data_IF_791164334200
#
_entry.id   IF_791164334200
#
_cell.length_a   1.000
_cell.length_b   1.000
_cell.length_c   1.000
_cell.angle_alpha   90.00
_cell.angle_beta   90.00
_cell.angle_gamma   90.00
#
_symmetry.space_group_name_H-M   'P 1'
#
loop_
_entity.id
_entity.type
_entity.pdbx_description
1 polymer ?
#
# COMPACT_ATOMS: atom_id res chain seq x y z
N UNK A 1 24.32 65.00 58.31
CA UNK A 1 23.78 63.86 58.09
C UNK A 1 23.14 63.82 56.73
N UNK A 2 24.09 63.72 56.04
CA UNK A 2 23.34 63.58 54.43
C UNK A 2 23.35 62.04 54.02
N UNK A 3 22.42 61.25 54.08
CA UNK A 3 22.00 60.00 53.07
C UNK A 3 22.27 59.77 51.46
N UNK A 4 23.29 59.05 51.38
CA UNK A 4 22.95 59.18 50.12
C UNK A 4 22.23 57.54 49.42
N UNK A 5 21.26 57.90 48.73
CA UNK A 5 20.62 57.43 48.10
C UNK A 5 21.39 56.82 46.94
N UNK A 6 21.84 55.63 46.81
CA UNK A 6 22.50 54.44 45.40
C UNK A 6 21.24 53.99 44.78
N UNK A 7 20.91 54.71 43.37
CA UNK A 7 20.86 54.00 42.50
C UNK A 7 21.15 52.88 41.84
N UNK A 8 20.84 51.73 41.93
CA UNK A 8 21.23 50.91 40.89
C UNK A 8 20.17 50.95 39.80
N UNK A 9 21.17 50.89 38.88
CA UNK A 9 20.46 51.24 37.41
C UNK A 9 20.33 49.44 37.13
N UNK A 10 19.30 49.05 36.90
CA UNK A 10 19.20 47.27 36.10
C UNK A 10 19.32 47.05 35.07
N UNK A 11 20.39 46.66 34.24
CA UNK A 11 20.76 46.86 33.23
C UNK A 11 19.59 45.70 32.88
N UNK A 12 18.44 45.90 32.04
CA UNK A 12 17.72 44.70 31.80
C UNK A 12 18.33 44.61 30.35
N UNK A 13 19.14 43.78 30.10
CA UNK A 13 19.48 42.58 28.97
C UNK A 13 18.77 42.47 28.08
N UNK A 14 17.79 43.25 27.33
CA UNK A 14 16.91 42.51 26.35
C UNK A 14 17.62 41.19 25.88
N UNK A 15 17.08 40.27 26.05
CA UNK A 15 17.40 38.66 25.22
C UNK A 15 16.43 38.72 24.28
N UNK A 16 17.16 39.22 22.80
CA UNK A 16 16.80 39.62 21.57
C UNK A 16 15.76 38.15 21.44
N UNK A 17 15.24 37.83 21.63
CA UNK A 17 14.09 36.59 21.27
C UNK A 17 14.55 36.72 19.58
N UNK A 18 15.96 36.02 18.83
CA UNK A 18 15.82 36.06 17.77
C UNK A 18 15.13 34.55 16.75
N UNK A 19 13.72 35.37 16.66
CA UNK A 19 12.75 35.22 15.98
C UNK A 19 13.48 34.08 15.27
N UNK A 20 12.92 32.75 15.29
CA UNK A 20 13.20 31.17 14.55
C UNK A 20 13.65 32.16 12.88
N UNK A 21 14.57 31.87 12.11
CA UNK A 21 14.64 31.86 10.54
C UNK A 21 13.49 30.87 9.57
N UNK A 22 13.96 30.13 10.83
CA UNK A 22 12.68 29.03 9.90
C UNK A 22 11.06 29.43 9.82
N UNK A 23 10.62 29.63 8.06
CA UNK A 23 9.31 29.21 8.27
C UNK A 23 8.59 27.64 7.50
N UNK A 24 7.38 27.64 8.04
CA UNK A 24 7.10 26.08 8.06
C UNK A 24 6.94 26.39 6.28
N UNK A 25 6.92 26.99 5.33
CA UNK A 25 6.75 26.45 4.20
C UNK A 25 8.52 26.15 3.52
N UNK A 26 9.67 26.93 4.30
CA UNK A 26 11.04 26.38 3.71
C UNK A 26 11.49 25.27 4.33
N UNK A 27 10.77 25.07 5.61
CA UNK A 27 11.00 23.47 6.34
C UNK A 27 10.11 22.67 5.59
N UNK A 28 8.65 22.81 4.81
CA UNK A 28 8.00 21.86 3.94
C UNK A 28 8.77 21.93 2.47
N UNK A 29 9.18 23.02 1.89
CA UNK A 29 9.90 22.54 0.56
C UNK A 29 11.26 22.06 0.82
N UNK A 30 11.97 22.29 1.80
CA UNK A 30 12.86 21.41 2.46
C UNK A 30 13.12 20.28 2.71
N UNK A 31 12.02 19.53 3.22
CA UNK A 31 11.83 18.55 3.79
C UNK A 31 11.03 17.46 2.53
N UNK A 32 10.81 18.01 1.66
CA UNK A 32 9.72 17.29 0.12
C UNK A 32 11.08 17.24 -0.52
N UNK A 33 11.90 18.50 -0.66
CA UNK A 33 12.65 18.33 -2.04
C UNK A 33 14.10 17.42 -1.52
N UNK A 34 14.46 17.52 -0.37
CA UNK A 34 15.90 16.38 0.02
C UNK A 34 15.47 15.48 0.24
N UNK A 35 14.16 14.72 0.27
CA UNK A 35 13.85 13.15 0.10
C UNK A 35 13.73 13.07 -1.48
N UNK A 36 12.57 13.38 -2.07
CA UNK A 36 12.42 13.27 -3.20
C UNK A 36 13.50 13.48 -4.71
N UNK A 37 14.48 14.38 -4.36
CA UNK A 37 15.83 14.28 -4.90
C UNK A 37 16.70 12.97 -4.71
N UNK A 38 16.79 12.19 -3.81
CA UNK A 38 17.56 11.49 -3.41
C UNK A 38 16.88 9.85 -4.48
N UNK A 39 16.74 10.01 -5.56
CA UNK A 39 16.39 9.01 -6.72
C UNK A 39 18.09 8.38 -7.29
N UNK A 40 18.40 7.32 -7.16
CA UNK A 40 19.51 5.78 -7.36
C UNK A 40 20.38 6.70 -6.18
N UNK A 41 21.68 5.96 -6.25
CA UNK A 41 22.91 5.74 -5.57
C UNK A 41 23.47 7.16 -4.92
N UNK A 42 24.08 7.58 -5.96
CA UNK A 42 24.82 8.95 -5.79
C UNK A 42 23.97 9.82 -5.59
N UNK A 43 22.35 10.36 -6.05
CA UNK A 43 21.99 11.55 -5.40
C UNK A 43 21.59 10.99 -4.35
N UNK A 44 21.43 9.77 -3.60
CA UNK A 44 20.84 9.79 -2.09
C UNK A 44 21.93 10.09 -1.52
N UNK A 45 23.17 9.44 -1.61
CA UNK A 45 24.54 9.49 -0.88
C UNK A 45 24.77 11.34 -0.45
N UNK A 46 24.70 12.16 -2.33
CA UNK A 46 25.20 13.19 -2.22
C UNK A 46 24.07 14.13 -0.95
N UNK A 47 22.77 13.70 -1.33
CA UNK A 47 21.47 14.12 -0.54
C UNK A 47 21.90 13.78 0.78
N UNK A 48 22.34 13.23 1.28
CA UNK A 48 22.83 12.29 2.99
C UNK A 48 23.66 13.64 3.20
N UNK A 49 24.67 13.89 2.64
CA UNK A 49 25.65 14.28 3.20
C UNK A 49 25.03 16.56 3.26
N UNK A 50 24.67 16.55 2.31
CA UNK A 50 24.68 17.63 2.10
C UNK A 50 23.22 18.56 3.10
N UNK A 51 22.15 17.11 3.05
CA UNK A 51 21.13 17.84 3.54
C UNK A 51 21.23 17.59 5.13
N UNK A 52 22.09 17.27 5.73
CA UNK A 52 22.22 16.65 7.10
C UNK A 52 23.30 17.77 7.61
N UNK A 53 22.69 17.53 9.23
CA UNK A 53 24.07 18.31 10.02
C UNK A 53 25.29 17.27 10.36
N UNK A 54 26.36 17.72 10.75
CA UNK A 54 27.62 17.15 11.35
C UNK A 54 26.79 16.24 12.00
N UNK A 55 26.15 16.36 13.00
CA UNK A 55 26.40 15.48 14.10
C UNK A 55 24.34 14.80 13.66
N UNK A 56 23.81 14.26 12.85
CA UNK A 56 23.02 13.93 12.25
C UNK A 56 22.25 12.34 13.04
N UNK A 57 21.76 12.39 13.80
CA UNK A 57 21.12 10.65 14.29
C UNK A 57 20.13 10.20 13.23
N UNK A 58 20.40 9.30 13.05
CA UNK A 58 19.19 8.18 12.40
C UNK A 58 18.90 7.19 13.02
N UNK A 59 17.89 6.47 13.18
CA UNK A 59 17.19 5.50 13.86
C UNK A 59 16.45 5.07 12.62
N UNK A 60 16.66 3.65 12.20
CA UNK A 60 15.92 2.99 12.12
C UNK A 60 15.26 1.95 11.71
N UNK A 61 14.57 0.76 12.07
CA UNK A 61 14.10 0.03 12.20
C UNK A 61 14.46 -1.00 10.89
N UNK A 62 15.20 -2.57 11.45
CA UNK A 62 14.51 -3.27 12.16
C UNK A 62 15.50 -2.85 13.67
N UNK A 63 16.87 -2.75 13.48
CA UNK A 63 17.73 -2.59 14.07
C UNK A 63 17.70 -1.66 15.31
N UNK A 64 17.12 -0.72 15.16
CA UNK A 64 17.11 1.04 16.45
C UNK A 64 18.68 1.40 16.52
N UNK A 65 19.41 1.35 16.02
CA UNK A 65 20.92 1.92 16.15
C UNK A 65 20.58 3.07 15.74
N UNK A 66 21.60 4.10 16.68
CA UNK A 66 22.09 5.11 15.84
C UNK A 66 23.12 4.78 14.95
N UNK A 67 22.38 5.24 13.56
CA UNK A 67 23.67 4.80 12.30
C UNK A 67 24.79 6.17 12.39
N UNK A 68 25.55 6.46 12.42
CA UNK A 68 26.48 7.63 12.40
C UNK A 68 26.56 8.03 10.76
N UNK A 69 26.63 9.06 11.00
CA UNK A 69 26.82 9.89 9.49
C UNK A 69 27.46 9.04 8.37
N UNK A 70 29.25 8.69 8.49
CA UNK A 70 30.11 8.32 7.91
C UNK A 70 29.28 6.55 7.75
N UNK A 71 28.66 6.08 8.32
CA UNK A 71 27.91 4.67 7.84
C UNK A 71 26.91 4.07 6.48
N UNK A 72 26.61 5.44 6.22
CA UNK A 72 25.80 5.40 4.78
C UNK A 72 25.99 4.84 3.68
N UNK A 73 27.49 4.68 3.72
CA UNK A 73 28.41 4.61 2.51
C UNK A 73 28.96 2.98 2.80
N UNK A 74 28.72 1.86 2.21
CA UNK A 74 29.83 1.34 2.01
C UNK A 74 30.44 1.29 0.86
N UNK A 75 31.64 0.92 1.27
CA UNK A 75 32.67 1.48 -0.13
C UNK A 75 32.35 0.08 -0.93
N UNK A 76 31.65 -1.03 -0.73
CA UNK A 76 31.23 -2.74 -1.62
C UNK A 76 29.77 -2.20 -2.25
N UNK A 77 29.13 -1.15 -1.76
CA UNK A 77 28.03 -1.08 -2.06
C UNK A 77 28.02 -0.12 -3.39
N UNK A 78 27.65 -1.76 -4.63
CA UNK A 78 27.47 -0.91 -6.39
C UNK A 78 26.43 -0.36 -6.51
N UNK A 79 25.64 0.42 -5.75
CA UNK A 79 24.17 0.74 -5.92
C UNK A 79 22.85 -0.10 -6.42
N UNK A 80 23.06 -0.83 -6.34
CA UNK A 80 22.49 -2.16 -7.04
C UNK A 80 21.03 -2.70 -6.03
N UNK A 81 21.24 -2.06 -4.97
CA UNK A 81 19.75 -1.51 -4.09
C UNK A 81 18.91 -0.63 -4.45
N UNK A 82 19.24 0.07 -5.13
CA UNK A 82 18.70 1.41 -5.45
C UNK A 82 18.28 1.24 -6.60
N UNK A 83 16.72 0.98 -6.78
CA UNK A 83 16.03 0.85 -7.87
C UNK A 83 15.18 1.86 -8.48
N UNK A 84 14.73 2.37 -7.57
CA UNK A 84 13.53 3.05 -7.46
C UNK A 84 13.91 4.05 -8.55
N UNK A 85 12.80 4.39 -9.96
CA UNK A 85 13.17 5.41 -10.65
C UNK A 85 12.03 6.79 -9.94
N UNK A 86 11.70 6.33 -9.02
CA UNK A 86 10.87 8.12 -7.81
C UNK A 86 10.64 8.35 -6.76
N UNK A 87 10.65 9.16 -5.94
CA UNK A 87 10.18 9.31 -4.58
C UNK A 87 9.32 10.15 -4.54
N UNK A 88 8.02 9.61 -3.81
CA UNK A 88 7.24 10.99 -3.38
C UNK A 88 7.00 10.92 -1.60
N UNK A 89 7.05 12.18 -1.41
CA UNK A 89 6.74 12.75 0.06
C UNK A 89 5.54 13.09 0.52
N UNK A 90 4.72 12.89 1.39
CA UNK A 90 3.65 13.39 1.93
C UNK A 90 3.72 14.13 3.32
N UNK A 91 3.86 15.28 3.90
CA UNK A 91 3.99 15.72 5.08
C UNK A 91 2.64 15.61 5.70
N UNK A 92 2.87 15.08 7.01
CA UNK A 92 1.67 15.20 7.75
C UNK A 92 1.43 16.38 8.52
N UNK A 93 2.80 16.15 9.67
CA UNK A 93 2.39 17.53 10.07
C UNK A 93 4.68 18.31 10.05
N UNK A 94 4.35 19.81 10.06
CA UNK A 94 5.59 20.40 10.69
C UNK A 94 5.29 21.59 11.83
N UNK A 95 5.92 20.96 12.78
CA UNK A 95 5.64 22.26 13.88
C UNK A 95 7.49 22.60 15.11
N UNK A 96 6.75 23.78 14.30
CA UNK A 96 8.18 24.80 14.58
C UNK A 96 8.51 25.00 16.31
N UNK A 97 9.39 24.48 16.48
CA UNK A 97 10.25 24.92 17.72
C UNK A 97 11.02 25.79 18.24
N UNK A 98 11.12 27.02 18.41
CA UNK A 98 12.61 28.02 18.34
C UNK A 98 13.44 27.46 17.28
N UNK A 99 14.49 27.26 18.01
CA UNK A 99 15.42 27.08 16.36
C UNK A 99 15.34 25.91 15.49
N UNK A 100 14.42 25.10 15.71
CA UNK A 100 14.26 23.86 14.71
C UNK A 100 12.71 23.82 14.21
N UNK A 101 12.67 22.67 13.56
CA UNK A 101 10.93 22.17 13.42
C UNK A 101 11.24 20.83 13.63
N UNK A 102 10.06 20.26 13.98
CA UNK A 102 10.08 18.85 13.96
C UNK A 102 8.81 18.62 12.59
N UNK A 103 9.35 17.62 11.62
CA UNK A 103 8.27 17.21 10.78
C UNK A 103 8.17 15.67 10.73
N UNK A 104 6.89 15.50 10.04
CA UNK A 104 6.61 14.24 10.44
C UNK A 104 5.49 13.69 8.93
N UNK A 105 6.19 12.82 8.13
CA UNK A 105 5.66 12.40 7.11
C UNK A 105 5.36 10.99 6.47
N UNK A 106 5.18 10.57 5.35
CA UNK A 106 5.28 9.23 4.45
C UNK A 106 6.27 9.38 3.36
N UNK A 107 6.99 8.67 2.80
CA UNK A 107 7.84 8.11 2.11
C UNK A 107 7.73 7.30 1.36
N UNK A 108 7.19 7.40 -0.06
CA UNK A 108 6.97 6.29 -1.42
C UNK A 108 7.76 6.03 -1.75
N UNK A 109 8.48 4.93 -2.36
CA UNK A 109 9.71 4.61 -3.38
C UNK A 109 8.69 4.03 -4.69
N UNK A 110 9.05 4.12 -5.69
CA UNK A 110 8.62 4.02 -6.91
C UNK A 110 9.41 3.18 -8.19
N UNK A 111 8.82 1.65 -8.45
CA UNK A 111 9.78 1.67 -9.29
C UNK A 111 8.57 1.53 -10.70
N UNK A 112 8.81 2.18 -12.05
CA UNK A 112 8.21 1.58 -13.11
C UNK A 112 6.45 2.21 -12.76
N UNK A 113 6.47 3.31 -12.00
CA UNK A 113 5.02 4.05 -11.29
C UNK A 113 4.56 2.98 -10.35
N UNK A 114 4.96 2.06 -9.74
CA UNK A 114 4.63 1.16 -9.15
C UNK A 114 5.44 1.67 -7.74
N UNK A 115 4.49 2.07 -6.59
CA UNK A 115 4.86 2.04 -5.50
C UNK A 115 5.38 0.46 -4.71
N UNK A 116 6.55 0.55 -4.37
CA UNK A 116 6.88 -0.61 -3.53
C UNK A 116 7.55 -0.61 -2.42
N UNK A 117 7.30 0.37 -1.38
CA UNK A 117 7.66 0.68 -0.18
C UNK A 117 7.59 1.76 0.36
N UNK A 118 7.07 2.07 1.52
CA UNK A 118 6.39 2.67 2.19
C UNK A 118 7.01 3.19 3.25
N UNK A 119 7.37 4.11 4.18
CA UNK A 119 7.86 4.31 5.14
C UNK A 119 7.23 5.64 5.99
N UNK A 120 6.68 5.49 7.19
CA UNK A 120 6.97 6.73 8.06
C UNK A 120 7.83 7.38 8.52
N UNK A 121 8.00 8.52 8.56
CA UNK A 121 9.14 9.26 9.17
C UNK A 121 8.53 10.37 10.26
N UNK A 122 9.86 10.74 11.10
CA UNK A 122 9.46 11.58 12.08
C UNK A 122 10.81 12.36 11.59
N UNK A 123 11.57 13.59 11.94
CA UNK A 123 12.76 14.06 11.47
C UNK A 123 12.77 15.55 12.62
N UNK A 124 13.68 15.94 12.90
CA UNK A 124 14.23 17.44 13.31
C UNK A 124 15.10 17.99 12.54
N UNK A 125 14.72 19.08 11.71
CA UNK A 125 14.48 20.09 11.10
C UNK A 125 15.68 21.51 11.80
N UNK A 126 16.97 22.19 11.62
CA UNK A 126 17.79 23.10 11.79
C UNK A 126 18.08 23.76 11.19
N UNK A 127 18.72 25.32 11.35
CA UNK A 127 19.72 25.81 10.36
C UNK A 127 21.05 25.40 10.96
N UNK A 128 21.58 25.23 10.04
CA UNK A 128 23.25 25.22 10.02
C UNK A 128 23.84 25.57 8.61
N UNK A 129 24.36 26.67 8.77
CA UNK A 129 25.26 27.33 7.97
C UNK A 129 25.21 28.20 7.05
N UNK A 130 23.32 28.80 7.69
CA UNK A 130 22.46 29.44 6.68
C UNK A 130 21.70 28.42 6.16
N UNK A 131 21.81 27.09 6.29
CA UNK A 131 20.78 25.99 5.71
C UNK A 131 20.25 25.52 6.04
N UNK A 132 19.06 24.94 5.76
CA UNK A 132 18.19 23.86 6.57
C UNK A 132 19.02 22.34 5.91
N UNK A 133 19.31 21.93 7.45
CA UNK A 133 19.63 20.73 7.33
C UNK A 133 18.86 19.87 8.78
N UNK A 134 18.75 18.42 8.29
CA UNK A 134 17.78 17.22 9.01
C UNK A 134 19.38 17.19 10.07
N UNK A 135 18.78 17.34 11.27
CA UNK A 135 19.45 16.96 12.72
C UNK A 135 19.64 16.00 12.93
N UNK A 136 18.05 15.37 13.10
CA UNK A 136 17.75 13.84 13.63
C UNK A 136 16.61 13.17 12.63
N UNK A 137 16.63 12.44 12.13
CA UNK A 137 16.06 11.00 11.89
C UNK A 137 15.36 10.08 12.11
N UNK A 138 14.17 9.43 12.27
CA UNK A 138 13.52 8.39 12.42
C UNK A 138 12.55 8.04 11.23
N UNK A 139 13.66 7.15 10.78
CA UNK A 139 12.28 6.01 9.80
C UNK A 139 11.64 4.96 10.39
N UNK A 140 10.59 4.80 10.19
CA UNK A 140 9.99 3.50 11.21
C UNK A 140 9.43 2.91 9.68
N UNK A 141 10.63 1.83 9.84
CA UNK A 141 10.04 0.58 9.11
C UNK A 141 9.48 -0.51 10.36
N UNK A 142 8.12 0.04 10.17
CA UNK A 142 7.81 -1.64 10.76
C UNK A 142 7.60 -2.86 9.70
N UNK A 143 8.16 -3.67 9.58
CA UNK A 143 8.14 -4.85 8.34
C UNK A 143 6.58 -5.03 8.44
N UNK A 144 5.23 -4.59 8.87
CA UNK A 144 4.01 -4.93 8.67
C UNK A 144 3.72 -3.78 7.93
N UNK A 145 4.32 -2.22 8.39
CA UNK A 145 3.36 -1.18 7.72
C UNK A 145 4.77 -0.52 6.49
N UNK A 146 6.00 -0.82 6.41
CA UNK A 146 6.76 -0.17 5.93
C UNK A 146 6.34 -0.31 4.25
N UNK A 147 6.14 -1.89 3.88
CA UNK A 147 5.73 -2.02 2.29
C UNK A 147 4.10 -1.86 2.16
N UNK A 148 3.08 -1.62 3.65
CA UNK A 148 1.53 -1.17 2.73
C UNK A 148 0.83 -2.00 2.25
N UNK A 149 1.38 -3.35 1.78
CA UNK A 149 0.94 -4.35 1.63
C UNK A 149 0.57 -5.50 2.63
N UNK A 150 -0.05 -6.67 1.99
CA UNK A 150 -0.38 -8.28 2.52
C UNK A 150 0.99 -8.76 2.16
N UNK A 151 2.19 -8.61 3.35
CA UNK A 151 2.91 -9.50 2.86
C UNK A 151 3.11 -10.87 3.73
N UNK A 152 4.06 -11.39 2.92
CA UNK A 152 3.59 -13.12 3.80
C UNK A 152 5.15 -13.34 4.46
N UNK A 153 4.52 -13.91 5.27
CA UNK A 153 5.34 -14.31 6.52
C UNK A 153 5.67 -15.47 5.94
N UNK A 154 6.98 -15.75 5.49
CA UNK A 154 7.46 -17.22 4.99
C UNK A 154 8.92 -16.63 4.52
N UNK A 155 9.31 -18.05 4.70
CA UNK A 155 10.83 -17.85 4.25
C UNK A 155 11.13 -18.91 2.77
N UNK A 156 10.17 -19.39 2.60
CA UNK A 156 10.07 -20.37 1.24
C UNK A 156 11.09 -19.73 0.29
N UNK A 157 11.91 -20.07 -0.51
CA UNK A 157 12.53 -19.61 -1.45
C UNK A 157 11.21 -19.54 -2.95
N UNK A 158 11.43 -18.73 -4.02
CA UNK A 158 10.56 -18.45 -4.44
C UNK A 158 8.63 -18.34 -4.00
N UNK A 159 8.64 -18.07 -2.86
CA UNK A 159 7.28 -18.54 -2.11
C UNK A 159 6.34 -16.84 -2.52
N UNK A 160 7.46 -15.76 -2.32
CA UNK A 160 6.56 -14.66 -2.84
C UNK A 160 5.98 -14.39 -4.30
N UNK A 161 6.93 -15.12 -5.09
CA UNK A 161 6.59 -14.67 -6.67
C UNK A 161 5.11 -16.42 -6.61
N UNK A 162 4.83 -17.24 -6.15
CA UNK A 162 4.06 -18.01 -6.15
C UNK A 162 3.08 -17.35 -5.30
N UNK A 163 3.11 -16.94 -4.15
CA UNK A 163 2.21 -16.09 -3.57
C UNK A 163 1.49 -15.05 -4.56
N UNK A 164 2.31 -14.44 -4.80
CA UNK A 164 1.60 -13.07 -6.06
C UNK A 164 0.96 -13.74 -6.93
N UNK A 165 1.08 -14.97 -7.47
CA UNK A 165 0.58 -15.44 -8.72
C UNK A 165 -0.59 -16.00 -8.19
N UNK A 166 -0.67 -16.53 -6.77
CA UNK A 166 -1.87 -16.61 -6.12
C UNK A 166 -3.16 -15.97 -5.90
N UNK A 167 -2.71 -14.65 -5.54
CA UNK A 167 -3.30 -13.40 -5.40
C UNK A 167 -3.78 -12.77 -6.46
N UNK A 168 -3.13 -12.71 -7.35
CA UNK A 168 -3.44 -12.36 -9.54
C UNK A 168 -4.45 -13.42 -9.16
N UNK A 169 -4.60 -14.70 -9.42
CA UNK A 169 -5.44 -15.66 -9.54
C UNK A 169 -6.83 -15.21 -9.00
N UNK A 170 -7.03 -14.79 -7.47
CA UNK A 170 -7.72 -14.45 -6.59
C UNK A 170 -8.38 -13.37 -7.25
N UNK A 171 -7.81 -12.55 -7.80
CA UNK A 171 -8.06 -10.86 -8.55
C UNK A 171 -8.48 -11.42 -9.75
N UNK A 172 -8.53 -12.02 -10.18
CA UNK A 172 -9.24 -12.24 -11.54
C UNK A 172 -9.82 -13.21 -11.35
N UNK A 173 -10.37 -13.97 -10.60
CA UNK A 173 -11.60 -15.23 -10.42
C UNK A 173 -11.24 -16.24 -11.08
N UNK A 174 -9.75 -17.00 -11.26
CA UNK A 174 -9.69 -17.72 -11.26
C UNK A 174 -9.51 -18.74 -10.42
N UNK A 175 -10.69 -19.04 -9.86
CA UNK A 175 -10.60 -19.45 -8.65
C UNK A 175 -9.92 -21.17 -8.52
N UNK A 176 -9.94 -21.96 -9.99
CA UNK A 176 -9.20 -22.92 -9.62
C UNK A 176 -7.82 -22.95 -9.66
N UNK A 177 -7.06 -22.02 -10.40
CA UNK A 177 -5.98 -21.90 -10.32
C UNK A 177 -5.41 -21.11 -8.83
N UNK A 178 -6.08 -20.26 -8.19
CA UNK A 178 -5.82 -19.65 -6.88
C UNK A 178 -5.60 -21.25 -5.70
N UNK A 179 -6.84 -22.59 -6.18
CA UNK A 179 -6.83 -23.51 -5.09
C UNK A 179 -5.40 -24.05 -5.83
N UNK A 180 -4.95 -24.45 -6.83
CA UNK A 180 -3.96 -25.28 -6.87
C UNK A 180 -2.58 -24.49 -6.73
N UNK A 181 -2.86 -23.48 -6.65
CA UNK A 181 -1.15 -22.69 -6.01
C UNK A 181 -1.42 -22.35 -4.79
N UNK A 182 -2.44 -22.57 -3.95
CA UNK A 182 -2.54 -22.40 -2.43
C UNK A 182 -2.07 -24.21 -1.96
N UNK A 183 -2.94 -25.17 -2.00
CA UNK A 183 -2.17 -26.11 -2.28
C UNK A 183 -1.03 -26.51 -2.39
N UNK A 184 -0.05 -26.05 -3.37
CA UNK A 184 0.91 -25.86 -3.89
C UNK A 184 1.96 -25.35 -2.27
N UNK A 185 1.57 -24.22 -2.47
CA UNK A 185 2.60 -23.55 -1.33
C UNK A 185 2.32 -23.74 -0.07
N UNK A 186 0.93 -24.51 0.73
CA UNK A 186 0.56 -25.04 1.70
C UNK A 186 1.05 -26.51 1.61
N UNK A 187 1.58 -27.16 0.88
CA UNK A 187 3.01 -28.33 0.68
C UNK A 187 4.43 -28.05 1.18
N UNK A 188 4.61 -26.57 0.43
CA UNK A 188 5.94 -26.50 0.26
C UNK A 188 5.83 -25.93 1.69
N UNK A 189 5.50 -25.32 2.44
CA UNK A 189 5.56 -24.11 4.01
C UNK A 189 4.29 -24.74 4.57
N UNK A 190 3.82 -25.90 5.43
CA UNK A 190 2.85 -26.06 5.89
C UNK A 190 2.53 -25.12 7.50
N UNK A 191 3.52 -24.19 7.95
CA UNK A 191 3.96 -22.83 9.00
C UNK A 191 2.81 -21.80 8.09
N UNK A 192 2.99 -21.55 7.33
CA UNK A 192 2.67 -20.21 6.73
C UNK A 192 0.87 -20.03 6.44
N UNK A 193 0.07 -19.41 7.42
CA UNK A 193 -0.80 -19.11 7.16
C UNK A 193 -1.30 -18.43 5.99
N UNK A 194 -0.71 -17.74 5.26
CA UNK A 194 -1.57 -17.00 4.25
C UNK A 194 -1.54 -18.00 3.01
N UNK A 195 -0.17 -18.92 2.82
CA UNK A 195 -0.93 -20.28 1.92
C UNK A 195 -2.18 -21.07 1.67
N UNK A 196 -2.93 -20.60 2.67
CA UNK A 196 -3.99 -21.24 2.80
C UNK A 196 -5.11 -20.03 2.16
N UNK A 197 -4.88 -18.96 1.38
CA UNK A 197 -5.84 -17.70 1.54
C UNK A 197 -6.73 -18.29 0.20
N UNK A 198 -5.82 -19.27 -1.09
CA UNK A 198 -6.11 -19.43 -2.32
C UNK A 198 -7.62 -21.00 -2.11
N UNK A 199 -7.40 -21.72 -0.96
CA UNK A 199 -8.51 -22.18 -0.78
C UNK A 199 -9.71 -22.20 0.38
N UNK A 200 -9.22 -20.84 1.03
CA UNK A 200 -9.94 -19.58 1.79
C UNK A 200 -10.98 -19.22 0.60
N UNK A 201 -10.15 -18.95 -0.37
CA UNK A 201 -11.21 -17.89 -1.42
C UNK A 201 -11.98 -18.49 -2.30
N UNK A 202 -11.55 -19.98 -2.66
CA UNK A 202 -12.17 -20.71 -3.59
C UNK A 202 -13.34 -21.60 -3.06
N UNK A 203 -13.22 -21.95 -1.82
CA UNK A 203 -14.20 -22.49 -0.78
C UNK A 203 -15.09 -21.66 -0.80
N UNK A 204 -15.21 -20.28 0.05
CA UNK A 204 -15.79 -19.11 0.21
C UNK A 204 -16.71 -19.00 -0.97
N UNK A 205 -16.32 -18.58 -2.31
CA UNK A 205 -16.74 -18.44 -3.44
C UNK A 205 -17.82 -19.66 -4.23
N UNK A 206 -17.32 -20.91 -3.71
CA UNK A 206 -18.31 -22.31 -4.42
C UNK A 206 -18.92 -22.65 -3.44
N UNK A 207 -19.32 -21.70 -2.17
CA UNK A 207 -19.99 -22.33 -0.74
C UNK A 207 -19.76 -23.49 -0.12
N UNK A 208 -18.62 -24.31 -0.18
CA UNK A 208 -18.15 -25.23 0.37
C UNK A 208 -17.73 -24.94 2.05
N UNK A 209 -19.02 -25.33 2.66
CA UNK A 209 -18.69 -24.73 3.95
C UNK A 209 -17.65 -25.89 5.05
N UNK A 210 -17.42 -27.08 4.41
CA UNK A 210 -17.18 -27.93 4.89
C UNK A 210 -15.84 -27.48 4.76
N UNK A 211 -15.46 -27.27 3.59
CA UNK A 211 -13.62 -27.21 3.31
C UNK A 211 -13.23 -25.84 3.75
N UNK A 212 -14.20 -25.38 3.69
CA UNK A 212 -14.09 -23.73 3.80
C UNK A 212 -13.31 -23.48 5.45
N UNK A 213 -14.11 -23.91 6.32
CA UNK A 213 -13.85 -24.35 7.51
C UNK A 213 -12.67 -25.06 8.16
N UNK A 214 -12.50 -26.23 7.74
CA UNK A 214 -10.95 -26.53 7.53
C UNK A 214 -9.76 -26.21 7.12
N UNK A 215 -10.02 -25.41 5.96
CA UNK A 215 -9.31 -24.35 5.28
C UNK A 215 -8.69 -23.31 6.31
N UNK A 216 -9.56 -22.68 7.12
CA UNK A 216 -9.49 -21.73 8.30
C UNK A 216 -9.17 -22.56 9.19
N UNK A 217 -9.75 -23.44 10.02
CA UNK A 217 -8.82 -23.99 10.89
C UNK A 217 -7.34 -23.96 10.87
N UNK A 218 -7.40 -24.76 9.71
CA UNK A 218 -5.78 -24.42 9.51
C UNK A 218 -5.26 -23.42 9.69
N UNK A 219 -5.41 -22.35 8.74
CA UNK A 219 -4.68 -20.98 8.74
C UNK A 219 -4.62 -20.81 9.92
N UNK A 220 -5.66 -20.73 10.49
CA UNK A 220 -5.80 -20.06 12.33
C UNK A 220 -4.82 -20.63 13.21
N UNK A 221 -4.27 -22.23 12.94
CA UNK A 221 -3.17 -22.83 13.61
C UNK A 221 -2.13 -22.40 13.47
N UNK A 222 -2.16 -21.57 12.67
CA UNK A 222 -0.80 -20.88 12.05
C UNK A 222 -0.47 -19.75 12.43
N UNK A 223 -0.79 -18.58 13.11
CA UNK A 223 -1.22 -17.70 13.78
C UNK A 223 0.31 -16.92 14.34
N UNK A 224 0.58 -18.25 14.91
CA UNK A 224 2.00 -17.85 15.78
C UNK A 224 2.66 -17.30 14.88
N UNK A 225 2.92 -17.39 13.94
CA UNK A 225 4.16 -16.84 12.27
C UNK A 225 3.71 -16.15 11.83
N UNK A 226 2.63 -15.75 12.13
CA UNK A 226 1.67 -14.81 10.87
C UNK A 226 1.90 -13.32 11.70
N UNK A 227 2.01 -12.29 10.86
CA UNK A 227 1.90 -11.05 10.92
C UNK A 227 0.31 -10.11 11.24
N UNK A 228 -0.11 -9.35 11.11
CA UNK A 228 -1.16 -8.87 11.76
C UNK A 228 -2.03 -8.50 10.71
N UNK A 229 -1.63 -7.92 9.56
CA UNK A 229 -2.28 -7.91 8.37
C UNK A 229 -3.03 -9.25 7.72
N UNK A 230 -1.85 -10.11 7.59
CA UNK A 230 -2.50 -11.80 7.65
C UNK A 230 -3.27 -11.97 8.49
N UNK A 231 -3.05 -12.00 9.74
CA UNK A 231 -4.75 -12.56 10.61
C UNK A 231 -5.93 -12.20 10.47
N UNK A 232 -5.66 -10.52 10.12
CA UNK A 232 -7.47 -9.65 10.08
C UNK A 232 -7.43 -10.29 8.61
N UNK A 233 -7.01 -10.47 7.66
CA UNK A 233 -7.55 -10.59 5.96
C UNK A 233 -7.81 -11.90 6.29
N UNK A 234 -7.30 -13.19 7.25
CA UNK A 234 -7.63 -14.40 7.10
C UNK A 234 -8.65 -14.46 7.70
N UNK A 235 -9.18 -13.66 9.05
CA UNK A 235 -9.94 -13.92 9.30
C UNK A 235 -11.47 -13.13 8.85
N UNK A 236 -11.03 -12.44 7.85
CA UNK A 236 -12.46 -11.57 6.62
C UNK A 236 -13.31 -12.99 6.22
N UNK A 237 -12.61 -14.04 6.05
CA UNK A 237 -13.19 -15.58 5.53
C UNK A 237 -14.31 -15.47 6.43
N UNK A 238 -15.35 -15.28 6.73
CA UNK A 238 -16.42 -15.01 7.74
C UNK A 238 -17.93 -15.12 6.55
N UNK A 239 -18.82 -15.71 6.73
CA UNK A 239 -20.14 -15.70 6.60
C UNK A 239 -20.99 -14.40 7.32
N UNK A 240 -20.23 -13.91 8.20
CA UNK A 240 -20.91 -12.97 9.19
C UNK A 240 -20.02 -11.22 8.16
N UNK A 241 -20.51 -10.93 7.44
CA UNK A 241 -20.56 -9.73 6.60
C UNK A 241 -20.26 -8.32 7.40
N UNK A 242 -20.85 -8.50 8.55
CA UNK A 242 -19.90 -7.23 9.23
C UNK A 242 -18.98 -7.23 10.35
N UNK A 243 -19.06 -8.64 10.63
CA UNK A 243 -17.57 -9.11 11.13
C UNK A 243 -16.36 -9.25 10.19
N UNK A 244 -16.73 -10.09 8.72
CA UNK A 244 -15.61 -9.88 7.17
C UNK A 244 -15.23 -8.55 7.66
N UNK A 245 -16.15 -7.20 7.34
CA UNK A 245 -15.81 -5.96 6.97
C UNK A 245 -15.12 -5.29 7.97
N UNK A 246 -15.19 -5.79 9.97
CA UNK A 246 -14.49 -4.84 10.13
C UNK A 246 -12.87 -5.77 10.44
N UNK A 247 -13.04 -6.77 10.11
CA UNK A 247 -11.37 -7.54 10.17
C UNK A 247 -10.85 -7.20 8.55
N UNK A 248 -11.43 -6.76 7.79
CA UNK A 248 -10.53 -6.14 6.44
C UNK A 248 -10.04 -4.66 6.88
N UNK A 249 -11.35 -3.62 8.13
CA UNK A 249 -10.35 -2.27 8.58
C UNK A 249 -9.49 -2.30 8.89
N UNK A 250 -9.19 -3.75 10.05
CA UNK A 250 -8.07 -3.78 10.46
C UNK A 250 -7.18 -4.59 10.00
N UNK A 251 -7.47 -5.40 9.07
CA UNK A 251 -6.22 -5.65 7.64
C UNK A 251 -5.84 -4.27 7.23
N UNK A 252 -6.46 -3.41 7.05
CA UNK A 252 -6.06 -1.64 5.86
C UNK A 252 -4.97 -1.40 7.15
N UNK A 253 -5.43 -1.10 8.35
CA UNK A 253 -4.74 -0.51 9.48
C UNK A 253 -3.27 -1.25 9.21
N UNK A 254 -2.52 -2.55 9.13
CA UNK A 254 -1.52 -2.87 8.74
C UNK A 254 -1.16 -3.04 6.88
N UNK A 255 -1.95 -3.24 6.37
CA UNK A 255 -1.55 -3.18 4.79
C UNK A 255 -2.27 -2.14 3.76
N UNK A 256 -2.28 -0.48 4.40
CA UNK A 256 -3.07 0.18 3.64
C UNK A 256 -3.02 0.68 2.71
N UNK A 257 -2.31 0.23 1.43
CA UNK A 257 -1.44 0.29 0.27
C UNK A 257 -2.33 -1.65 -0.35
N UNK A 258 -2.61 -1.92 0.31
CA UNK A 258 -2.56 -3.27 -0.43
C UNK A 258 -4.02 -3.46 -0.96
N UNK A 259 -3.89 -4.03 -2.57
CA UNK A 259 -4.65 -3.46 -3.32
C UNK A 259 -6.07 -4.69 -3.39
N UNK A 260 -5.33 -5.90 -2.68
CA UNK A 260 -6.59 -6.98 -2.65
C UNK A 260 -7.23 -6.78 -1.22
N UNK A 261 -6.68 -6.26 -0.14
CA UNK A 261 -7.02 -6.22 1.09
C UNK A 261 -8.37 -5.12 0.80
N UNK A 262 -8.04 -3.99 -0.04
CA UNK A 262 -8.91 -2.98 -0.65
C UNK A 262 -10.07 -3.42 -1.24
N UNK A 263 -10.00 -4.12 -2.38
CA UNK A 263 -10.80 -5.38 -3.21
C UNK A 263 -11.70 -5.60 -2.35
N UNK A 264 -11.48 -6.33 -1.60
CA UNK A 264 -12.76 -7.21 -0.87
C UNK A 264 -13.00 -6.22 0.06
N UNK A 265 -12.40 -5.03 1.27
CA UNK A 265 -13.40 -4.22 1.95
C UNK A 265 -14.33 -3.37 1.05
N UNK A 266 -14.00 -3.12 -0.44
CA UNK A 266 -14.61 -2.61 -1.46
C UNK A 266 -15.69 -2.89 -1.72
N UNK A 267 -15.42 -4.39 -2.55
CA UNK A 267 -16.40 -5.64 -2.41
C UNK A 267 -17.74 -5.32 -1.25
N UNK A 268 -17.37 -5.41 -0.10
CA UNK A 268 -18.45 -5.34 0.99
C UNK A 268 -19.55 -4.25 1.69
N UNK A 269 -18.24 -2.81 1.16
CA UNK A 269 -19.12 -1.44 0.71
C UNK A 269 -20.03 -1.13 0.30
N UNK A 270 -21.00 -0.79 0.64
CA UNK A 270 -22.77 -0.79 -0.21
C UNK A 270 -22.44 0.32 -0.71
N UNK A 271 -22.12 1.68 -0.67
CA UNK A 271 -21.68 3.19 -0.80
C UNK A 271 -20.48 3.38 -1.95
N UNK A 272 -21.10 3.63 -3.03
CA UNK A 272 -20.23 3.15 -4.12
C UNK A 272 -19.24 4.60 -4.31
N UNK A 273 -19.91 5.88 -3.66
CA UNK A 273 -18.79 6.34 -3.39
C UNK A 273 -17.17 6.20 -2.60
N UNK A 274 -18.05 5.84 -1.25
CA UNK A 274 -16.63 4.88 -0.27
C UNK A 274 -16.37 4.20 -0.76
N UNK A 275 -16.41 3.03 -1.62
CA UNK A 275 -16.17 1.99 -2.39
C UNK A 275 -15.44 2.95 -3.57
N UNK A 276 -15.47 3.47 -4.03
CA UNK A 276 -14.32 4.08 -5.20
C UNK A 276 -13.29 4.81 -4.10
N UNK A 277 -13.47 6.13 -3.34
CA UNK A 277 -12.66 6.45 -2.67
C UNK A 277 -11.25 4.83 -1.70
N UNK A 278 -11.96 4.24 -1.13
CA UNK A 278 -10.98 3.17 -0.73
C UNK A 278 -10.11 2.64 -1.95
N UNK A 279 -10.41 2.38 -3.17
CA UNK A 279 -9.96 1.82 -4.21
C UNK A 279 -9.15 3.06 -5.37
N UNK A 280 -9.51 4.10 -4.91
CA UNK A 280 -8.67 5.34 -5.98
C UNK A 280 -7.51 5.09 -5.40
N UNK A 281 -7.25 5.10 -4.18
CA UNK A 281 -5.48 4.91 -3.86
C UNK A 281 -4.93 3.56 -4.30
N UNK A 282 -5.93 2.52 -4.16
CA UNK A 282 -4.93 1.36 -5.00
C UNK A 282 -4.65 1.80 -6.67
N UNK A 283 -5.89 2.18 -7.42
CA UNK A 283 -5.64 2.02 -8.85
C UNK A 283 -4.29 3.56 -8.82
N UNK A 284 -3.99 4.43 -8.60
CA UNK A 284 -3.42 5.67 -8.79
C UNK A 284 -2.09 4.79 -8.52
N UNK A 285 -1.92 3.73 -7.88
CA UNK A 285 -0.70 2.93 -7.45
C UNK A 285 -0.13 1.54 -8.53
N UNK A 286 -1.06 1.24 -9.07
CA UNK A 286 -1.53 0.02 -9.93
C UNK A 286 -2.81 0.27 -11.04
N UNK A 287 -2.44 1.66 -11.78
CA UNK A 287 -3.07 1.65 -12.51
C UNK A 287 -3.57 0.62 -13.54
N UNK A 288 -2.56 -0.17 -13.92
CA UNK A 288 -2.56 -1.53 -14.50
C UNK A 288 -3.35 -3.09 -14.30
N UNK A 289 -3.50 -2.79 -12.61
CA UNK A 289 -3.63 -4.26 -12.29
C UNK A 289 -5.60 -4.50 -12.44
N UNK A 290 -5.10 -5.68 -13.33
CA UNK A 290 -6.86 -5.99 -13.82
C UNK A 290 -8.11 -5.86 -12.83
N UNK A 291 -7.66 -6.43 -11.54
CA UNK A 291 -8.81 -6.89 -10.38
C UNK A 291 -9.36 -5.68 -9.84
N UNK A 292 -8.11 -4.77 -9.95
CA UNK A 292 -8.50 -3.59 -9.27
C UNK A 292 -9.54 -2.30 -10.30
N UNK A 293 -9.34 -2.45 -11.28
CA UNK A 293 -10.15 -1.86 -12.44
C UNK A 293 -11.41 -2.53 -12.89
N UNK A 294 -11.64 -3.93 -12.83
CA UNK A 294 -12.55 -4.30 -12.64
C UNK A 294 -13.49 -4.18 -11.45
N UNK A 295 -12.87 -3.90 -10.32
CA UNK A 295 -13.71 -3.40 -9.07
C UNK A 295 -13.89 -2.20 -9.04
N UNK A 296 -13.47 -1.03 -9.64
CA UNK A 296 -13.65 -0.08 -9.99
C UNK A 296 -14.89 0.20 -11.28
N UNK A 297 -14.72 -0.77 -12.26
CA UNK A 297 -15.67 -0.91 -13.04
C UNK A 297 -17.15 -0.65 -12.27
N UNK A 298 -16.98 -2.09 -11.78
CA UNK A 298 -18.32 -2.25 -11.09
C UNK A 298 -18.99 -1.26 -9.98
N UNK A 299 -17.71 -0.54 -9.80
CA UNK A 299 -18.43 0.89 -8.27
C UNK A 299 -19.00 1.97 -9.09
N UNK A 300 -17.91 2.18 -9.95
CA UNK A 300 -18.73 3.28 -11.25
C UNK A 300 -19.96 3.14 -11.67
N UNK A 301 -20.21 1.83 -12.09
CA UNK A 301 -21.52 1.38 -12.98
C UNK A 301 -22.54 1.73 -11.49
N UNK A 302 -22.18 0.94 -10.54
CA UNK A 302 -23.22 1.59 -10.01
C UNK A 302 -23.38 2.42 -8.82
N UNK A 303 -22.62 3.62 -8.67
CA UNK A 303 -22.30 4.87 -9.09
C UNK A 303 -23.11 6.02 -10.09
N UNK A 304 -23.75 5.03 -11.11
CA UNK A 304 -24.14 5.58 -12.70
C UNK A 304 -23.07 6.33 -13.31
N UNK A 305 -21.86 6.12 -13.14
CA UNK A 305 -20.72 7.10 -14.08
C UNK A 305 -19.84 5.69 -14.77
N UNK A 306 -21.34 5.44 -15.83
CA UNK A 306 -20.90 4.73 -17.44
C UNK A 306 -19.99 4.60 -17.65
N UNK A 307 -19.58 5.90 -17.83
CA UNK A 307 -18.15 6.40 -18.93
C UNK A 307 -17.07 5.96 -18.39
N UNK A 308 -16.75 6.26 -16.65
CA UNK A 308 -15.46 5.89 -16.10
C UNK A 308 -15.61 4.34 -16.22
N UNK A 309 -16.84 3.57 -15.73
CA UNK A 309 -16.67 2.48 -15.80
C UNK A 309 -16.82 1.60 -16.91
N UNK A 310 -16.95 1.87 -18.10
CA UNK A 310 -16.32 1.55 -19.68
C UNK A 310 -15.03 1.12 -19.42
N UNK A 311 -14.34 2.38 -19.02
CA UNK A 311 -13.00 2.69 -19.43
C UNK A 311 -11.70 1.62 -18.66
N UNK A 312 -12.75 1.34 -17.36
CA UNK A 312 -12.12 0.88 -16.23
C UNK A 312 -12.42 -1.00 -16.64
N UNK A 313 -13.29 -1.20 -17.55
CA UNK A 313 -13.28 -2.68 -17.43
C UNK A 313 -12.63 -2.67 -19.06
N UNK A 314 -12.85 -1.81 -20.18
CA UNK A 314 -11.35 -1.73 -20.74
C UNK A 314 -9.85 -2.08 -20.91
N UNK A 315 -9.53 -1.13 -19.66
CA UNK A 315 -7.70 -1.88 -19.43
C UNK A 315 -8.46 -2.98 -18.39
N UNK A 316 -9.25 -3.40 -17.84
CA UNK A 316 -9.48 -4.95 -17.67
C UNK A 316 -8.75 -6.01 -18.36
N UNK A 317 -9.53 -5.78 -19.68
CA UNK A 317 -10.20 -6.72 -20.87
C UNK A 317 -8.46 -6.69 -21.28
N UNK A 318 -8.19 -5.36 -21.93
CA UNK A 318 -6.69 -5.16 -22.45
C UNK A 318 -5.58 -5.75 -21.60
N UNK A 319 -5.43 -5.68 -20.41
CA UNK A 319 -4.14 -6.28 -19.29
C UNK A 319 -4.88 -7.88 -18.84
N UNK A 320 -5.74 -8.31 -19.50
CA UNK A 320 -6.08 -9.94 -19.20
C UNK A 320 -6.73 -10.04 -20.00
N UNK A 321 -6.65 -10.43 -21.24
CA UNK A 321 -7.21 -10.98 -22.41
C UNK A 321 -7.37 -12.03 -22.89
N UNK A 322 -6.31 -12.87 -21.75
CA UNK A 322 -6.91 -14.38 -21.83
C UNK A 322 -7.66 -15.02 -20.51
N UNK A 323 -8.29 -13.95 -19.69
CA UNK A 323 -8.89 -14.03 -18.81
C UNK A 323 -10.49 -13.92 -18.90
N UNK A 324 -11.27 -15.21 -18.84
CA UNK A 324 -13.11 -14.87 -18.90
C UNK A 324 -13.64 -13.66 -18.33
N UNK A 325 -13.29 -13.98 -16.79
CA UNK A 325 -13.66 -13.04 -15.91
C UNK A 325 -13.77 -11.19 -16.71
N UNK A 326 -12.84 -11.07 -17.56
CA UNK A 326 -12.69 -9.57 -18.07
C UNK A 326 -13.51 -9.68 -18.87
N UNK A 327 -14.21 -10.74 -19.61
CA UNK A 327 -15.45 -10.94 -20.87
C UNK A 327 -16.42 -10.90 -20.14
N UNK A 328 -16.72 -11.65 -18.92
CA UNK A 328 -17.79 -11.24 -18.44
C UNK A 328 -18.25 -10.47 -17.64
N UNK A 329 -17.36 -9.47 -17.13
CA UNK A 329 -17.55 -8.27 -16.70
C UNK A 329 -17.63 -7.47 -17.14
N UNK A 330 -16.92 -7.51 -18.79
CA UNK A 330 -17.29 -6.55 -19.57
C UNK A 330 -18.76 -6.55 -20.29
N UNK A 331 -19.46 -7.70 -20.26
CA UNK A 331 -20.27 -8.33 -20.73
C UNK A 331 -21.44 -7.66 -19.62
N UNK A 332 -21.36 -7.17 -18.85
CA UNK A 332 -22.23 -6.85 -17.70
C UNK A 332 -22.07 -5.40 -17.73
N UNK A 333 -21.23 -5.11 -17.75
CA UNK A 333 -21.20 -3.47 -18.38
C UNK A 333 -21.92 -2.86 -19.29
N UNK A 334 -21.85 -3.86 -20.91
CA UNK A 334 -22.76 -3.47 -21.83
C UNK A 334 -24.22 -3.95 -21.55
N UNK A 335 -24.55 -4.91 -21.12
CA UNK A 335 -26.05 -5.60 -20.28
C UNK A 335 -26.64 -3.97 -19.73
N UNK A 336 -26.28 -3.90 -18.89
CA UNK A 336 -26.14 -2.08 -18.26
C UNK A 336 -26.42 -1.49 -18.91
N UNK A 337 -25.65 -1.08 -19.99
CA UNK A 337 -25.99 0.02 -21.11
C UNK A 337 -26.81 0.00 -22.04
N UNK A 338 -26.90 -1.49 -21.89
CA UNK A 338 -28.59 -1.87 -23.04
C UNK A 338 -28.17 -2.22 -24.19
N UNK A 339 -27.08 -2.50 -24.59
CA UNK A 339 -26.32 -3.02 -25.39
C UNK A 339 -26.24 -4.80 -25.31
N UNK A 340 -27.14 -5.55 -26.07
CA UNK A 340 -27.72 -6.84 -25.60
C UNK A 340 -26.63 -7.19 -26.38
N UNK A 341 -26.83 -6.80 -27.93
CA UNK A 341 -25.94 -7.59 -28.29
C UNK A 341 -23.99 -7.75 -28.43
N UNK A 342 -23.75 -6.54 -27.86
CA UNK A 342 -22.39 -6.24 -27.09
C UNK A 342 -21.87 -7.11 -26.37
N UNK A 343 -23.27 -7.78 -25.19
CA UNK A 343 -23.38 -8.24 -23.78
C UNK A 343 -23.23 -9.94 -24.39
N UNK A 344 -24.09 -10.13 -25.21
CA UNK A 344 -24.00 -11.52 -26.25
C UNK A 344 -22.52 -12.00 -26.25
N UNK A 345 -22.15 -11.23 -27.51
CA UNK A 345 -20.76 -11.16 -27.50
C UNK A 345 -19.45 -11.70 -26.43
N UNK A 346 -19.86 -10.41 -25.44
CA UNK A 346 -18.63 -10.84 -24.46
C UNK A 346 -18.56 -11.90 -23.19
N UNK A 347 -19.81 -12.17 -22.85
CA UNK A 347 -20.44 -13.44 -22.54
C UNK A 347 -19.83 -14.72 -23.14
N UNK A 348 -20.09 -15.03 -24.57
CA UNK A 348 -19.70 -15.64 -25.21
C UNK A 348 -18.12 -16.18 -25.39
N UNK A 349 -17.78 -14.51 -25.48
CA UNK A 349 -16.31 -14.42 -25.19
C UNK A 349 -14.98 -15.20 -23.77
N UNK A 350 -16.30 -15.08 -22.58
CA UNK A 350 -16.23 -15.80 -21.86
C UNK A 350 -15.90 -17.05 -21.72
N UNK A 351 -16.76 -17.22 -22.10
CA UNK A 351 -17.20 -19.04 -22.18
C UNK A 351 -16.38 -19.64 -23.13
N UNK A 352 -15.80 -19.12 -24.44
CA UNK A 352 -14.86 -19.33 -25.41
C UNK A 352 -13.71 -19.57 -24.89
N UNK A 353 -13.24 -19.12 -24.44
CA UNK A 353 -12.07 -18.62 -23.63
C UNK A 353 -11.57 -19.75 -22.29
N UNK A 354 -12.70 -20.21 -21.70
CA UNK A 354 -12.93 -21.88 -20.63
C UNK A 354 -14.80 -22.02 -20.88
N UNK A 355 -14.57 -23.11 -21.16
CA UNK A 355 -15.87 -23.49 -21.13
C UNK A 355 -16.58 -24.07 -19.84
N UNK A 356 -15.30 -23.59 -18.93
CA UNK A 356 -16.10 -23.71 -16.78
C UNK A 356 -16.82 -22.24 -16.79
N UNK A 357 -17.12 -21.59 -17.24
CA UNK A 357 -17.98 -20.25 -17.44
C UNK A 357 -19.37 -20.62 -18.36
N UNK A 358 -19.93 -21.56 -17.55
CA UNK A 358 -21.68 -21.68 -17.71
C UNK A 358 -22.50 -21.18 -17.75
N UNK A 359 -22.29 -20.02 -16.67
CA UNK A 359 -22.97 -18.84 -16.25
C UNK A 359 -23.09 -17.87 -17.40
N UNK A 360 -21.81 -17.54 -18.25
CA UNK A 360 -21.69 -16.90 -19.29
C UNK A 360 -22.44 -17.24 -20.30
N UNK A 361 -22.22 -18.70 -20.04
CA UNK A 361 -23.04 -18.82 -21.57
C UNK A 361 -24.36 -19.12 -21.81
N UNK A 362 -25.08 -19.17 -20.51
CA UNK A 362 -26.62 -19.22 -20.08
C UNK A 362 -26.70 -17.82 -20.08
N UNK A 363 -26.46 -16.59 -19.82
CA UNK A 363 -26.44 -15.37 -19.90
C UNK A 363 -26.81 -15.07 -21.67
N UNK A 364 -25.77 -15.31 -22.05
CA UNK A 364 -25.72 -15.03 -23.86
C UNK A 364 -26.89 -15.71 -24.17
N UNK A 365 -27.42 -17.09 -24.02
CA UNK A 365 -28.24 -17.62 -24.66
C UNK A 365 -29.96 -17.21 -24.18
N UNK A 366 -29.54 -16.05 -22.98
CA UNK A 366 -31.13 -15.50 -22.88
C UNK A 366 -31.10 -14.23 -23.25
N UNK A 367 -30.27 -13.90 -24.17
CA UNK A 367 -30.08 -12.29 -24.77
C UNK A 367 -30.27 -12.73 -26.06
#
# INVERSE_FOLDING_TARGET
MKKHLFLAAAALTAVSCTQSSLSEDAVREFAISQIENQVGYEAAVEGYYNGATSDLKVWSNPVWKNVPRDFVVDENDDGSLFYEDSIKVTLHDVYLMGGHANVMGTIQWYIAGVNTTYRNFSGIVTEEDGQLKWSRFVGIDNSELSWGFLWPSTELEGGMNAYGEMRTAMMNLDNPRALELSDSLVAADPNWASAHLGQLHYYWMTNDEENLQKSYDAAVSKFDGASRAEKHFILSYTRDREEGNRQLEQALLFAPVDPMVRAWYAWGERDAERALDIMEFAWQRLPEQGGVNNMMGYKYMAAGDMEKAKQHFEIFMRVNPDVPNAYDSYGDYYLAAGDTAMAKEMYMGAYDLDNGWTASKERADAL
#
